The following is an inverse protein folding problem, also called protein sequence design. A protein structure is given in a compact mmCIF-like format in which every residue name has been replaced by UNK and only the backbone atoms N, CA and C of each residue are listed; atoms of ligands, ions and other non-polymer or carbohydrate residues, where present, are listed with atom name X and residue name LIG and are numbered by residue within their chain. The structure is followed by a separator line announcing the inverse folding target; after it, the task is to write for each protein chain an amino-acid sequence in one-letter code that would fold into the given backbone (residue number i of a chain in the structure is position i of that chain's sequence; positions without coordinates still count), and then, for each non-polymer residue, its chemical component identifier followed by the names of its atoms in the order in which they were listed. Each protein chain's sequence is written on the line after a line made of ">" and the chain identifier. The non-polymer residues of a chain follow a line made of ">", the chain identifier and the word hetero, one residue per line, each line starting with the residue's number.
data_IF_614179370563
#
_entry.id   IF_614179370563
#
_cell.length_a   1.000
_cell.length_b   1.000
_cell.length_c   1.000
_cell.angle_alpha   90.00
_cell.angle_beta   90.00
_cell.angle_gamma   90.00
#
_symmetry.space_group_name_H-M   'P 1'
#
loop_
_entity.id
_entity.type
_entity.pdbx_description
1 polymer ?
#
# COMPACT_ATOMS: atom_id res chain seq x y z
N UNK A 1 7.64 1.54 -7.20
CA UNK A 1 7.88 2.04 -8.69
C UNK A 1 7.21 0.55 -8.97
N UNK A 2 5.85 0.60 -9.81
CA UNK A 2 5.42 -0.75 -10.01
C UNK A 2 5.47 -1.33 -10.90
N UNK A 3 5.49 -2.30 -11.28
CA UNK A 3 5.37 -3.35 -12.01
C UNK A 3 4.27 -3.48 -13.31
N UNK A 4 4.97 -3.04 -14.08
CA UNK A 4 4.70 -3.02 -15.67
C UNK A 4 3.99 -3.48 -16.21
N UNK A 5 4.76 -4.76 -15.96
CA UNK A 5 4.32 -5.99 -16.92
C UNK A 5 3.14 -6.48 -16.07
N UNK A 6 2.77 -6.18 -14.73
CA UNK A 6 1.96 -6.99 -14.05
C UNK A 6 0.83 -6.25 -14.98
N UNK A 7 0.58 -5.01 -15.14
CA UNK A 7 -0.38 -3.98 -15.53
C UNK A 7 -0.33 -4.31 -17.41
N UNK A 8 0.48 -4.45 -18.09
CA UNK A 8 0.06 -4.88 -19.14
C UNK A 8 -0.32 -5.83 -19.40
N UNK A 9 -0.30 -7.47 -18.78
CA UNK A 9 -0.92 -8.31 -18.79
C UNK A 9 -2.17 -8.29 -18.75
N UNK A 10 -2.85 -7.56 -17.34
CA UNK A 10 -4.12 -6.80 -17.07
C UNK A 10 -4.85 -6.75 -18.41
N UNK A 11 -4.25 -5.48 -18.95
CA UNK A 11 -4.70 -5.20 -19.96
C UNK A 11 -4.76 -5.83 -21.49
N UNK A 12 -4.13 -6.90 -21.60
CA UNK A 12 -3.64 -7.79 -22.55
C UNK A 12 -4.75 -8.60 -22.89
N UNK A 13 -5.29 -9.39 -21.28
CA UNK A 13 -6.66 -10.58 -21.61
C UNK A 13 -8.02 -9.75 -20.67
N UNK A 14 -8.14 -8.64 -19.70
CA UNK A 14 -9.19 -8.35 -19.07
C UNK A 14 -9.52 -7.10 -19.91
N UNK A 15 -8.56 -6.31 -20.92
CA UNK A 15 -9.10 -5.18 -21.05
C UNK A 15 -8.94 -3.78 -20.58
N UNK A 16 -9.29 -2.66 -20.41
CA UNK A 16 -9.38 -1.03 -19.89
C UNK A 16 -10.27 -1.35 -18.47
N UNK A 17 -11.24 -2.08 -18.87
CA UNK A 17 -12.40 -2.25 -17.94
C UNK A 17 -12.18 -2.65 -16.67
N UNK A 18 -11.09 -4.21 -17.09
CA UNK A 18 -10.62 -4.91 -15.91
C UNK A 18 -9.80 -4.64 -15.01
N UNK A 19 -8.73 -3.20 -15.54
CA UNK A 19 -8.07 -2.44 -14.77
C UNK A 19 -8.06 -1.59 -14.11
N UNK A 20 -9.38 -1.14 -14.55
CA UNK A 20 -9.98 0.00 -14.06
C UNK A 20 -10.50 -0.47 -12.72
N UNK A 21 -11.47 -1.67 -12.72
CA UNK A 21 -12.23 -2.42 -11.56
C UNK A 21 -10.95 -2.74 -10.47
N UNK A 22 -10.01 -3.66 -10.67
CA UNK A 22 -8.56 -3.86 -9.94
C UNK A 22 -7.98 -2.54 -9.39
N UNK A 23 -7.75 -1.86 -10.09
CA UNK A 23 -7.19 -0.45 -9.54
C UNK A 23 -8.13 0.21 -8.75
N UNK A 24 -8.94 0.29 -8.71
CA UNK A 24 -10.17 1.07 -7.97
C UNK A 24 -10.58 0.56 -6.49
N UNK A 25 -10.53 -0.96 -6.34
CA UNK A 25 -10.16 -2.04 -5.31
C UNK A 25 -9.48 -1.86 -4.67
N UNK A 26 -7.60 -2.02 -4.89
CA UNK A 26 -7.11 -1.76 -4.35
C UNK A 26 -6.87 -0.01 -3.79
N UNK A 27 -7.24 0.72 -4.62
CA UNK A 27 -7.33 2.11 -3.91
C UNK A 27 -8.52 2.21 -2.61
N UNK A 28 -9.74 1.64 -2.92
CA UNK A 28 -10.59 1.48 -1.91
C UNK A 28 -9.78 0.84 -0.19
N UNK A 29 -9.15 -0.31 -0.97
CA UNK A 29 -7.94 -0.62 0.17
C UNK A 29 -6.91 -0.35 0.82
N UNK A 30 -6.43 0.40 0.13
CA UNK A 30 -5.21 1.32 0.25
C UNK A 30 -5.51 2.72 1.09
N UNK A 31 -6.72 2.96 0.84
CA UNK A 31 -6.74 3.96 1.68
C UNK A 31 -7.19 4.24 3.01
N UNK A 32 -8.25 2.81 2.91
CA UNK A 32 -9.09 2.27 4.40
C UNK A 32 -8.06 2.10 5.24
N UNK A 33 -6.76 1.49 4.63
CA UNK A 33 -5.93 0.69 5.32
C UNK A 33 -5.28 1.75 6.21
N UNK A 34 -4.20 2.44 5.41
CA UNK A 34 -3.69 3.81 5.62
C UNK A 34 -4.40 4.84 6.70
N UNK A 35 -5.18 5.00 6.72
CA UNK A 35 -6.10 5.34 7.76
C UNK A 35 -6.09 4.66 9.28
N UNK A 36 -6.26 3.16 8.95
CA UNK A 36 -6.44 2.19 9.90
C UNK A 36 -4.68 2.63 10.88
N UNK A 37 -3.61 2.29 9.99
CA UNK A 37 -2.56 2.46 10.56
C UNK A 37 -1.69 3.58 11.01
N UNK A 38 -2.83 4.78 10.61
CA UNK A 38 -2.55 6.09 11.73
C UNK A 38 -3.17 5.91 12.83
N UNK A 39 -4.19 5.32 12.70
CA UNK A 39 -5.34 5.65 14.07
C UNK A 39 -4.39 4.72 15.11
N UNK A 40 -3.78 3.49 14.58
CA UNK A 40 -3.32 2.48 15.35
C UNK A 40 -2.01 2.76 16.18
N UNK A 41 -1.01 3.70 15.72
CA UNK A 41 0.14 4.50 16.06
C UNK A 41 -0.18 5.77 16.60
N UNK A 42 -1.69 6.25 16.51
CA UNK A 42 -2.39 7.61 17.75
C UNK A 42 -2.87 6.99 19.28
N UNK A 43 -2.74 5.49 18.84
CA UNK A 43 -3.45 4.74 19.69
C UNK A 43 -2.41 3.90 20.11
N UNK A 44 -0.88 3.86 20.11
CA UNK A 44 0.07 3.15 20.57
C UNK A 44 0.12 1.37 20.61
N UNK A 45 -1.08 1.59 19.53
CA UNK A 45 -1.64 -0.15 19.20
C UNK A 45 -0.68 -0.69 18.49
N UNK A 46 0.09 -1.63 18.95
CA UNK A 46 1.66 -1.68 18.33
C UNK A 46 1.25 -3.47 17.18
N UNK A 47 -0.21 -3.79 17.95
CA UNK A 47 -0.88 -5.06 17.33
C UNK A 47 -1.47 -4.67 16.14
N UNK A 48 -2.51 -3.90 16.59
CA UNK A 48 -3.16 -3.28 15.06
C UNK A 48 -1.96 -2.51 14.12
N UNK A 49 -1.19 -1.84 14.45
CA UNK A 49 -0.62 -1.34 13.82
C UNK A 49 0.56 -2.46 12.66
N UNK A 50 0.65 -3.39 13.27
CA UNK A 50 1.39 -4.81 12.51
C UNK A 50 0.45 -5.25 11.50
N UNK A 51 -0.76 -5.62 12.13
CA UNK A 51 -1.76 -6.38 11.58
C UNK A 51 -2.13 -5.68 10.13
N UNK A 52 -2.27 -4.24 10.06
CA UNK A 52 -3.07 -3.17 9.07
C UNK A 52 -1.46 -3.15 7.81
N UNK A 53 -0.48 -3.07 8.55
CA UNK A 53 0.71 -2.95 7.61
C UNK A 53 0.84 -4.24 7.28
N UNK A 54 0.64 -5.50 7.42
CA UNK A 54 0.63 -6.62 6.93
C UNK A 54 -0.28 -6.59 5.96
N UNK A 55 -1.69 -6.42 6.03
CA UNK A 55 -2.79 -6.51 5.03
C UNK A 55 -2.24 -5.13 3.56
N UNK A 56 -1.72 -4.19 4.03
CA UNK A 56 -1.56 -3.47 3.32
C UNK A 56 -0.21 -3.94 2.06
N UNK A 57 0.43 -4.83 2.96
CA UNK A 57 1.91 -5.28 1.85
C UNK A 57 1.22 -6.23 1.25
N UNK A 58 0.34 -7.09 1.19
CA UNK A 58 -0.40 -7.89 0.63
C UNK A 58 -1.17 -7.35 -0.72
N UNK A 59 -1.86 -6.28 -0.55
CA UNK A 59 -2.62 -5.78 -1.37
C UNK A 59 -1.53 -4.97 -2.31
N UNK A 60 -0.14 -4.22 -1.57
CA UNK A 60 0.50 -3.77 -2.48
C UNK A 60 1.32 -4.35 -3.11
N UNK A 61 2.36 -5.58 -3.26
CA UNK A 61 3.06 -6.59 -3.67
C UNK A 61 2.38 -6.93 -5.18
N UNK A 62 1.09 -7.45 -5.01
CA UNK A 62 -0.04 -7.81 -6.21
C UNK A 62 0.12 -6.95 -7.03
N UNK A 63 0.48 -5.45 -7.58
CA UNK A 63 0.28 -4.40 -7.98
C UNK A 63 1.78 -4.29 -8.50
N UNK A 64 2.52 -4.87 -7.73
CA UNK A 64 4.40 -4.44 -8.18
C UNK A 64 4.60 -3.52 -7.43
N UNK A 65 3.99 -2.70 -6.16
CA UNK A 65 4.48 -1.61 -5.05
C UNK A 65 5.07 -1.67 -4.11
N UNK A 66 6.41 -2.72 -4.69
CA UNK A 66 7.43 -3.08 -4.00
C UNK A 66 8.16 -2.55 -2.81
N UNK A 67 7.92 -0.98 -3.27
CA UNK A 67 8.49 -0.07 -2.01
C UNK A 67 7.82 0.39 -0.86
N UNK A 68 6.14 -0.12 -1.21
CA UNK A 68 4.76 0.39 -0.31
C UNK A 68 5.42 -1.43 1.02
N UNK A 69 5.65 -2.40 0.23
CA UNK A 69 5.41 -3.71 0.99
C UNK A 69 6.91 -3.97 1.62
N UNK A 70 7.54 -3.15 1.21
CA UNK A 70 9.58 -3.27 1.94
C UNK A 70 9.40 -2.02 3.34
N UNK A 71 8.49 -0.72 3.40
CA UNK A 71 7.68 -0.11 3.80
C UNK A 71 6.99 -0.86 5.11
N UNK A 72 6.10 -1.62 4.83
CA UNK A 72 4.96 -2.23 5.55
C UNK A 72 5.54 -2.89 6.22
N UNK A 73 6.68 -4.01 5.83
CA UNK A 73 7.36 -5.26 6.45
C UNK A 73 8.44 -4.31 7.52
N UNK A 74 9.33 -3.59 7.51
CA UNK A 74 9.82 -2.32 8.26
C UNK A 74 8.65 -1.85 9.45
N UNK A 75 7.44 -1.66 9.34
CA UNK A 75 6.72 -0.66 10.14
C UNK A 75 6.13 -2.17 11.14
N UNK A 76 5.91 -3.27 10.17
CA UNK A 76 5.76 -4.57 11.19
C UNK A 76 6.77 -5.55 11.55
N UNK A 77 7.52 -5.51 11.78
CA UNK A 77 9.02 -5.08 12.78
C UNK A 77 9.14 -3.91 13.82
N UNK A 78 9.07 -3.38 13.49
CA UNK A 78 9.39 -2.00 14.25
C UNK A 78 8.12 -1.97 15.75
N UNK A 79 6.92 -2.17 15.23
CA UNK A 79 5.73 -2.42 15.75
C UNK A 79 5.82 -3.41 17.07
N UNK A 80 6.95 -4.56 16.01
CA UNK A 80 6.31 -5.99 17.02
C UNK A 80 8.09 -5.80 18.43
N UNK A 81 8.68 -4.82 18.07
CA UNK A 81 9.77 -4.66 18.62
C UNK A 81 8.93 -3.47 19.98
N UNK A 82 7.90 -2.68 19.54
CA UNK A 82 7.75 -1.48 20.25
C UNK A 82 7.98 -0.07 20.16
N UNK A 83 8.95 -0.07 18.91
CA UNK A 83 9.63 1.17 18.76
C UNK A 83 8.93 1.78 18.09
N UNK A 84 8.02 2.55 18.38
CA UNK A 84 6.84 3.49 17.95
C UNK A 84 7.15 4.75 17.05
N UNK A 85 8.31 5.46 17.74
CA UNK A 85 8.64 6.14 16.80
C UNK A 85 9.26 6.45 15.67
N UNK A 86 10.19 5.60 15.80
CA UNK A 86 10.81 4.28 14.09
C UNK A 86 9.63 4.04 13.41
N UNK A 87 8.49 3.51 13.63
CA UNK A 87 7.16 3.78 13.13
C UNK A 87 7.04 4.63 12.83
N UNK A 88 6.26 5.64 13.07
CA UNK A 88 5.91 7.04 12.85
C UNK A 88 6.53 7.68 11.36
N UNK A 89 7.80 7.79 11.91
CA UNK A 89 8.61 7.81 10.90
C UNK A 89 8.58 7.45 9.09
N UNK A 90 7.86 6.13 9.36
CA UNK A 90 7.74 5.25 8.29
C UNK A 90 6.66 5.35 7.72
N UNK A 91 5.70 5.50 8.82
CA UNK A 91 4.29 5.19 8.32
C UNK A 91 4.17 6.86 7.37
N UNK A 92 4.96 7.88 7.90
CA UNK A 92 4.62 9.50 6.69
C UNK A 92 4.93 8.79 5.66
N UNK A 93 6.31 8.17 6.03
CA UNK A 93 6.93 7.64 4.33
C UNK A 93 6.11 7.17 3.32
N UNK A 94 5.53 5.78 4.07
CA UNK A 94 4.64 5.22 3.16
C UNK A 94 3.13 5.68 2.62
N UNK A 95 2.64 7.05 3.25
CA UNK A 95 1.59 7.98 2.65
C UNK A 95 2.05 8.07 1.53
N UNK A 96 3.75 8.96 1.49
CA UNK A 96 3.70 9.80 0.49
C UNK A 96 4.17 8.66 -0.84
N UNK A 97 4.53 7.63 -0.30
CA UNK A 97 4.87 6.18 -1.51
C UNK A 97 3.70 5.72 -1.96
N UNK A 98 2.67 5.40 -1.32
CA UNK A 98 1.10 5.36 -1.32
C UNK A 98 0.56 6.45 -2.47
N UNK A 99 0.40 7.67 -1.99
CA UNK A 99 0.18 8.88 -2.75
C UNK A 99 0.75 8.65 -4.11
N UNK A 100 1.91 8.86 -4.76
CA UNK A 100 3.28 8.31 -5.77
C UNK A 100 2.40 7.15 -6.15
N UNK A 101 2.46 5.94 -6.15
CA UNK A 101 1.83 4.83 -6.61
C UNK A 101 0.24 5.19 -7.28
N UNK A 102 -0.69 5.85 -6.57
CA UNK A 102 -1.98 6.11 -7.07
C UNK A 102 -2.51 7.31 -8.16
N UNK A 103 -0.84 7.84 -8.14
CA UNK A 103 -0.89 9.33 -9.03
C UNK A 103 -0.39 7.89 -10.21
N UNK A 104 0.68 7.45 -10.34
CA UNK A 104 1.72 6.72 -11.63
C UNK A 104 -0.19 5.38 -11.98
N UNK A 105 -0.48 5.02 -10.80
CA UNK A 105 -1.89 4.23 -11.71
C UNK A 105 -2.98 4.94 -12.60
N UNK A 106 -3.17 6.15 -11.92
CA UNK A 106 -4.30 7.23 -12.52
C UNK A 106 -3.72 7.62 -14.03
N UNK A 107 -2.43 7.73 -14.22
CA UNK A 107 -2.08 7.90 -15.50
C UNK A 107 -1.98 6.56 -16.57
N UNK A 108 -1.87 5.63 -16.03
CA UNK A 108 -1.73 4.35 -16.48
C UNK A 108 -3.46 3.92 -17.07
N UNK A 109 -4.46 4.46 -15.84
CA UNK A 109 -5.70 3.98 -16.90
C UNK A 109 -6.62 5.26 -17.75
N UNK A 110 -5.56 6.23 -18.01
CA UNK A 110 -5.78 7.43 -18.83
C UNK A 110 -4.96 7.22 -20.33
N UNK A 111 -4.50 6.14 -20.19
CA UNK A 111 -4.19 5.52 -21.42
C UNK A 111 -4.94 4.33 -22.14
#
# INVERSE_FOLDING_TARGET
>A
MLDHKFIEKIREYGGKKALAEIVDLYFADQVQLLEHIREALAASDTARLRDRAHALKGCSINLGAVEIGSLCEKIERLSAAGELREAAALVDQLEFEASAVRHELQLELSK
#
